data_IF_079347250078
#
_entry.id   IF_079347250078
#
_cell.length_a   1.000
_cell.length_b   1.000
_cell.length_c   1.000
_cell.angle_alpha   90.00
_cell.angle_beta   90.00
_cell.angle_gamma   90.00
#
_symmetry.space_group_name_H-M   'P 1'
#
loop_
_entity.id
_entity.type
_entity.pdbx_description
1 polymer ?
#
# COMPACT_ATOMS: atom_id res chain seq x y z
N UNK A 1 -4.52 8.65 4.54
CA UNK A 1 -4.93 10.44 4.96
C UNK A 1 -5.97 10.05 5.30
N UNK A 2 -6.90 11.29 6.33
CA UNK A 2 -8.23 11.18 7.41
C UNK A 2 -8.64 12.21 7.56
N UNK A 3 -8.22 13.17 6.37
CA UNK A 3 -9.32 14.16 6.24
C UNK A 3 -11.02 14.07 6.20
N UNK A 4 -11.70 14.08 6.93
CA UNK A 4 -13.06 14.08 6.36
C UNK A 4 -13.83 15.53 6.52
N UNK A 5 -14.63 16.05 5.51
CA UNK A 5 -14.97 16.99 4.91
C UNK A 5 -15.85 17.28 6.26
N UNK A 6 -16.27 18.39 6.94
CA UNK A 6 -17.15 18.95 7.91
C UNK A 6 -18.05 20.08 7.35
N UNK A 7 -17.97 20.71 6.34
CA UNK A 7 -18.90 21.75 5.97
C UNK A 7 -20.06 21.76 5.35
N UNK A 8 -21.20 22.28 5.87
CA UNK A 8 -22.52 21.83 5.41
C UNK A 8 -22.24 23.74 4.22
N UNK A 9 -21.95 25.06 4.22
CA UNK A 9 -21.89 25.29 3.62
C UNK A 9 -21.22 25.35 2.14
N UNK A 10 -19.73 24.65 2.16
CA UNK A 10 -19.04 24.11 0.94
C UNK A 10 -19.87 22.74 0.43
N UNK A 11 -20.69 22.13 0.97
CA UNK A 11 -21.03 20.73 0.28
C UNK A 11 -20.41 19.84 0.31
N UNK A 12 -19.16 19.60 1.46
CA UNK A 12 -18.34 18.43 2.06
C UNK A 12 -18.49 17.34 2.81
N UNK A 13 -19.37 18.34 3.42
CA UNK A 13 -19.84 17.47 4.81
C UNK A 13 -20.50 15.95 4.14
N UNK A 14 -19.72 14.61 5.27
CA UNK A 14 -19.61 13.83 4.74
C UNK A 14 -19.21 12.77 3.63
N UNK A 15 -17.76 13.66 2.88
CA UNK A 15 -17.08 13.54 1.83
C UNK A 15 -15.31 13.40 2.27
N UNK A 16 -14.58 12.20 2.40
CA UNK A 16 -13.34 11.80 2.37
C UNK A 16 -12.90 13.07 1.45
N UNK A 17 -11.78 14.16 1.71
CA UNK A 17 -10.83 14.48 1.34
C UNK A 17 -9.83 13.81 1.11
N UNK A 18 -8.87 13.51 1.45
CA UNK A 18 -7.98 12.59 1.06
C UNK A 18 -7.92 10.86 1.20
N UNK A 19 -8.93 10.06 0.58
CA UNK A 19 -9.40 8.97 0.41
C UNK A 19 -7.65 8.08 -0.07
N UNK A 20 -7.79 6.97 0.61
CA UNK A 20 -6.72 6.60 0.46
C UNK A 20 -6.87 4.77 0.48
N UNK A 21 -8.12 4.85 -0.28
CA UNK A 21 -8.54 3.02 -0.49
C UNK A 21 -7.52 2.34 -1.42
N UNK A 22 -7.57 0.77 -1.33
CA UNK A 22 -7.08 0.02 -1.74
C UNK A 22 -5.64 -0.30 -1.16
N UNK A 23 -4.80 -1.03 -1.78
CA UNK A 23 -3.31 -0.50 -1.23
C UNK A 23 -2.45 0.51 -1.48
N UNK A 24 -2.57 0.70 0.18
CA UNK A 24 -1.66 1.96 0.88
C UNK A 24 -0.63 1.35 0.59
N UNK A 25 1.14 1.94 -0.22
CA UNK A 25 2.29 1.17 0.15
C UNK A 25 2.83 1.73 1.45
N UNK A 26 2.31 2.64 2.26
CA UNK A 26 2.70 2.39 3.59
C UNK A 26 2.47 1.71 4.53
N UNK A 27 1.09 0.68 4.40
CA UNK A 27 0.96 -0.07 5.01
C UNK A 27 1.33 -1.41 4.66
N UNK A 28 1.85 -1.61 3.25
CA UNK A 28 2.46 -2.55 2.64
C UNK A 28 3.89 -3.01 3.19
N UNK A 29 4.68 -1.79 2.92
CA UNK A 29 5.73 -1.68 4.26
C UNK A 29 6.22 -2.14 5.45
N UNK A 30 5.46 -1.59 5.59
CA UNK A 30 4.92 -1.65 7.60
C UNK A 30 4.62 -3.59 7.85
N UNK A 31 3.81 -3.82 6.89
CA UNK A 31 3.67 -5.16 6.89
C UNK A 31 4.92 -5.62 6.91
N UNK A 32 5.60 -5.71 5.62
CA UNK A 32 6.98 -6.14 5.07
C UNK A 32 7.42 -6.58 6.00
N UNK A 33 7.99 -4.93 6.53
CA UNK A 33 8.88 -5.03 8.06
C UNK A 33 8.57 -6.19 9.21
N UNK A 34 7.40 -5.96 9.34
CA UNK A 34 6.81 -6.96 10.48
C UNK A 34 6.73 -8.03 10.36
N UNK A 35 6.34 -8.15 8.92
CA UNK A 35 7.22 -9.87 8.75
C UNK A 35 8.11 -10.57 9.11
N UNK A 36 9.29 -9.56 8.10
CA UNK A 36 11.07 -9.87 8.31
C UNK A 36 11.49 -9.50 9.45
N UNK A 37 10.86 -9.18 10.50
CA UNK A 37 11.04 -8.87 12.17
C UNK A 37 10.75 -9.94 12.66
N UNK A 38 8.99 -10.75 12.57
CA UNK A 38 8.60 -11.69 12.99
C UNK A 38 9.24 -13.60 12.77
N UNK A 39 9.56 -13.49 11.58
CA UNK A 39 10.41 -14.53 11.03
C UNK A 39 12.06 -14.66 11.84
N UNK A 40 12.95 -13.16 11.77
CA UNK A 40 14.02 -13.20 12.85
C UNK A 40 13.64 -13.48 14.00
N UNK A 41 12.51 -12.89 14.82
CA UNK A 41 11.99 -13.53 16.20
C UNK A 41 11.89 -15.23 16.20
N UNK A 42 11.18 -15.56 15.37
CA UNK A 42 11.27 -16.82 15.15
C UNK A 42 12.43 -17.78 15.02
N UNK A 43 13.54 -17.37 14.23
CA UNK A 43 14.62 -18.13 14.39
C UNK A 43 15.52 -17.53 15.52
N UNK A 44 15.06 -16.95 16.20
CA UNK A 44 15.97 -16.31 17.42
C UNK A 44 15.05 -17.23 18.66
N UNK A 45 14.13 -17.90 18.73
CA UNK A 45 13.34 -18.61 19.40
C UNK A 45 12.98 -17.93 20.19
N UNK A 46 12.21 -16.24 20.02
CA UNK A 46 11.72 -15.18 20.90
C UNK A 46 10.34 -15.38 20.30
N UNK A 47 10.13 -16.00 19.18
CA UNK A 47 8.62 -16.06 18.26
C UNK A 47 8.31 -17.41 18.57
N UNK A 48 6.74 -18.02 18.98
CA UNK A 48 6.63 -19.57 18.69
C UNK A 48 5.84 -19.99 17.27
N UNK A 49 5.41 -19.00 17.03
CA UNK A 49 4.52 -19.39 15.57
C UNK A 49 5.85 -19.28 14.42
N UNK A 50 5.57 -20.23 13.16
CA UNK A 50 6.70 -20.14 12.39
C UNK A 50 5.41 -19.87 10.60
N UNK A 51 4.16 -20.01 11.22
CA UNK A 51 3.18 -20.10 9.64
C UNK A 51 1.82 -19.85 10.35
N UNK A 52 1.19 -19.22 9.15
CA UNK A 52 -0.15 -18.69 9.35
C UNK A 52 -0.79 -19.69 8.26
N UNK A 53 -2.41 -19.67 8.93
CA UNK A 53 -3.25 -20.12 7.97
C UNK A 53 -3.82 -19.64 7.28
N UNK A 54 -3.02 -19.61 6.02
CA UNK A 54 -3.57 -19.40 4.52
C UNK A 54 -3.04 -20.01 3.43
N UNK A 55 -3.91 -20.07 2.60
CA UNK A 55 -4.23 -20.73 1.11
C UNK A 55 -2.67 -19.98 0.16
N UNK A 56 -1.86 -19.13 0.95
CA UNK A 56 -0.73 -18.67 -0.10
C UNK A 56 0.51 -18.92 0.96
N UNK A 57 1.57 -19.64 0.51
CA UNK A 57 2.38 -20.55 1.42
C UNK A 57 3.41 -19.50 1.56
N UNK A 58 3.79 -17.87 0.54
CA UNK A 58 4.63 -17.26 0.88
C UNK A 58 4.82 -15.95 0.71
N UNK A 59 4.31 -15.21 1.85
CA UNK A 59 3.59 -13.83 1.68
C UNK A 59 4.89 -13.01 1.77
N UNK A 60 5.90 -13.37 2.55
CA UNK A 60 7.10 -11.92 2.28
C UNK A 60 7.68 -12.09 0.76
N UNK A 61 8.12 -13.61 0.26
CA UNK A 61 8.61 -13.14 -1.11
C UNK A 61 7.48 -12.63 -2.02
N UNK A 62 6.49 -12.92 -2.08
CA UNK A 62 5.26 -12.97 -2.77
C UNK A 62 5.29 -11.07 -2.72
N UNK A 63 5.29 -10.14 -1.66
CA UNK A 63 5.39 -8.36 -1.65
C UNK A 63 6.89 -8.17 -2.00
N UNK A 64 7.65 -8.84 -1.50
CA UNK A 64 9.24 -8.85 -1.97
C UNK A 64 9.11 -8.83 -3.83
N UNK A 65 8.87 -9.37 -4.56
CA UNK A 65 8.40 -10.08 -5.56
C UNK A 65 7.57 -9.00 -6.47
N UNK A 66 6.20 -8.42 -5.93
CA UNK A 66 5.26 -7.99 -6.66
C UNK A 66 5.11 -6.09 -6.37
N UNK A 67 6.22 -5.69 -5.20
CA UNK A 67 6.11 -4.50 -4.29
C UNK A 67 7.00 -3.41 -5.63
N UNK A 68 7.87 -3.59 -6.15
CA UNK A 68 8.62 -2.94 -7.01
C UNK A 68 7.52 -2.69 -8.31
N UNK A 69 7.16 -4.05 -9.12
CA UNK A 69 6.38 -4.10 -10.24
C UNK A 69 4.99 -2.93 -9.98
N UNK A 70 4.73 -3.45 -9.00
CA UNK A 70 3.01 -2.74 -8.79
C UNK A 70 3.01 -1.33 -8.04
N UNK A 71 3.72 -0.51 -7.53
CA UNK A 71 3.85 0.58 -6.50
C UNK A 71 4.87 1.34 -7.50
N UNK A 72 5.81 0.96 -8.73
CA UNK A 72 6.80 2.03 -9.23
C UNK A 72 6.57 2.64 -10.42
N UNK A 73 6.75 3.59 -10.63
CA UNK A 73 6.10 4.16 -11.87
C UNK A 73 7.43 4.52 -13.10
N UNK A 74 7.70 3.71 -13.77
CA UNK A 74 8.73 3.61 -14.74
C UNK A 74 8.57 4.97 -15.98
N UNK A 75 10.04 4.65 -16.64
CA UNK A 75 9.92 6.17 -17.71
C UNK A 75 8.51 5.73 -18.91
N UNK A 76 8.42 4.54 -19.32
CA UNK A 76 7.63 3.84 -20.14
C UNK A 76 6.03 3.91 -19.94
N UNK A 77 6.03 4.39 -19.11
CA UNK A 77 4.37 3.97 -18.50
C UNK A 77 3.43 5.18 -19.01
N UNK A 78 2.78 4.32 -19.78
CA UNK A 78 1.46 5.58 -20.78
C UNK A 78 0.45 5.71 -19.97
N UNK A 79 -0.19 5.73 -18.68
CA UNK A 79 -1.22 5.84 -17.94
C UNK A 79 -1.29 7.34 -18.21
N UNK A 80 -2.69 7.71 -18.33
CA UNK A 80 -3.25 9.09 -18.50
C UNK A 80 -3.28 9.94 -17.10
N UNK A 81 -3.05 8.83 -15.52
CA UNK A 81 -3.09 9.20 -14.73
C UNK A 81 -1.49 9.58 -14.17
N UNK A 82 -0.93 9.32 -14.89
CA UNK A 82 0.57 9.79 -14.19
C UNK A 82 0.66 11.22 -14.48
N UNK A 83 1.26 11.90 -13.37
CA UNK A 83 1.78 12.97 -13.37
C UNK A 83 3.31 13.09 -13.26
N UNK A 84 3.76 11.90 -12.72
CA UNK A 84 5.21 11.85 -12.53
C UNK A 84 5.82 10.67 -12.42
N UNK A 85 7.14 10.74 -12.99
CA UNK A 85 7.61 9.07 -14.06
C UNK A 85 9.18 9.22 -12.46
N UNK A 86 9.45 8.20 -12.15
CA UNK A 86 10.38 7.43 -11.35
C UNK A 86 10.17 7.98 -9.90
N UNK A 87 8.69 7.78 -9.61
CA UNK A 87 8.83 7.65 -8.39
C UNK A 87 7.15 6.80 -7.76
N UNK A 88 7.53 6.69 -6.60
CA UNK A 88 6.13 5.35 -6.04
C UNK A 88 5.19 6.09 -5.87
N UNK A 89 4.02 5.09 -5.98
CA UNK A 89 2.34 5.48 -6.45
C UNK A 89 2.19 5.28 -4.42
N UNK A 90 1.43 6.27 -4.27
CA UNK A 90 0.94 6.05 -3.09
C UNK A 90 -0.36 5.25 -2.71
N UNK A 91 -0.77 5.05 -3.62
CA UNK A 91 -1.60 3.57 -3.80
C UNK A 91 -2.14 2.99 -4.93
N UNK A 92 -2.45 1.16 -4.48
CA UNK A 92 -2.47 0.88 -5.95
C UNK A 92 -4.03 0.18 -6.13
N UNK A 93 -4.84 0.24 -6.87
CA UNK A 93 -6.42 -0.01 -7.05
C UNK A 93 -7.70 0.89 -6.14
N UNK A 94 -7.08 2.16 -5.82
CA UNK A 94 -7.75 3.48 -5.63
C UNK A 94 -9.25 3.44 -6.44
N UNK A 95 -10.53 3.90 -5.78
CA UNK A 95 -11.45 4.36 -6.78
C UNK A 95 -11.37 5.50 -7.67
N UNK A 96 -10.59 6.09 -7.39
CA UNK A 96 -10.01 7.79 -8.17
C UNK A 96 -8.97 7.45 -8.63
N UNK A 97 -8.52 6.74 -9.84
CA UNK A 97 -7.60 6.25 -10.58
C UNK A 97 -6.19 7.18 -10.37
N UNK A 98 -6.38 8.31 -10.67
CA UNK A 98 -5.52 9.65 -10.17
C UNK A 98 -4.72 9.63 -8.70
N UNK A 99 -5.52 9.39 -7.98
CA UNK A 99 -4.47 9.26 -6.79
C UNK A 99 -3.70 8.48 -6.45
N UNK A 100 -3.53 7.17 -7.18
CA UNK A 100 -2.55 6.14 -7.16
C UNK A 100 -1.78 6.42 -7.54
N UNK A 101 -1.51 8.04 -8.28
CA UNK A 101 -0.17 8.22 -9.15
C UNK A 101 0.14 9.75 -8.37
N UNK A 102 -0.37 9.85 -7.32
CA UNK A 102 0.10 11.28 -6.82
C UNK A 102 1.35 11.09 -5.60
#
# INVERSE_FOLDING_TARGET
>A
MDKMGSNDKANNKGYLATRRDGSAINLIALFRAIISWIIQMNKQGYYPYNSIYTTSLNSEDKIRISFEKEFWIDQTNSSKYVNRKQIYKDTINSIWKWTDFQ
#
